data_IF_036309638690
#
_entry.id   IF_036309638690
#
_cell.length_a   1.000
_cell.length_b   1.000
_cell.length_c   1.000
_cell.angle_alpha   90.00
_cell.angle_beta   90.00
_cell.angle_gamma   90.00
#
_symmetry.space_group_name_H-M   'P 1'
#
loop_
_entity.id
_entity.type
_entity.pdbx_description
1 polymer ?
#
# COMPACT_ATOMS: atom_id res chain seq x y z
N UNK A 1 -15.61 -41.69 11.11
CA UNK A 1 -15.83 -40.53 10.74
C UNK A 1 -16.14 -39.64 11.57
N UNK A 2 -16.69 -38.24 11.33
CA UNK A 2 -15.65 -37.13 10.43
C UNK A 2 -15.60 -35.75 11.20
N UNK A 3 -14.48 -35.08 10.82
CA UNK A 3 -14.76 -33.39 11.41
C UNK A 3 -15.16 -32.47 12.51
N UNK A 4 -15.03 -31.30 12.56
CA UNK A 4 -14.10 -30.41 12.07
C UNK A 4 -13.70 -29.20 12.78
N UNK A 5 -12.70 -29.01 12.29
CA UNK A 5 -12.00 -27.71 12.86
C UNK A 5 -12.82 -26.77 12.79
N UNK A 6 -12.80 -25.17 13.89
CA UNK A 6 -13.75 -24.18 13.81
C UNK A 6 -12.56 -22.97 15.09
N UNK A 7 -11.68 -23.21 13.79
CA UNK A 7 -11.05 -21.81 14.29
C UNK A 7 -11.79 -20.45 13.34
N UNK A 8 -12.08 -19.63 14.95
CA UNK A 8 -12.83 -18.33 14.47
C UNK A 8 -12.45 -17.40 15.02
N UNK A 9 -11.04 -17.00 15.25
CA UNK A 9 -10.33 -15.53 15.58
C UNK A 9 -11.54 -14.60 15.26
N UNK A 10 -12.07 -14.01 16.27
CA UNK A 10 -12.93 -12.69 15.85
C UNK A 10 -11.63 -11.52 15.69
N UNK A 11 -11.34 -11.22 14.62
CA UNK A 11 -10.72 -10.13 14.59
C UNK A 11 -11.73 -8.82 14.33
N UNK A 12 -12.24 -8.38 15.18
CA UNK A 12 -13.40 -7.53 15.07
C UNK A 12 -12.79 -6.43 14.65
N UNK A 13 -13.14 -5.44 13.12
CA UNK A 13 -13.00 -4.26 12.88
C UNK A 13 -12.55 -3.12 13.35
N UNK A 14 -11.19 -3.03 13.60
CA UNK A 14 -11.31 -1.70 12.89
C UNK A 14 -10.62 -1.05 12.29
N UNK A 15 -11.76 -0.70 11.31
CA UNK A 15 -11.83 -0.38 10.00
C UNK A 15 -11.60 0.91 9.46
N UNK A 16 -10.04 0.99 9.75
CA UNK A 16 -9.06 2.24 9.71
C UNK A 16 -9.19 2.25 8.29
N UNK A 17 -10.48 3.35 7.59
CA UNK A 17 -10.53 3.65 6.28
C UNK A 17 -9.42 3.40 5.11
N UNK A 18 -9.48 2.51 4.73
CA UNK A 18 -8.97 2.12 3.72
C UNK A 18 -9.07 2.68 2.53
N UNK A 19 -8.17 3.43 1.82
CA UNK A 19 -8.55 4.06 0.67
C UNK A 19 -9.47 3.02 -0.30
N UNK A 20 -10.56 3.66 -1.09
CA UNK A 20 -11.85 2.65 -1.45
C UNK A 20 -11.19 2.01 -2.65
N UNK A 21 -9.95 1.88 -3.27
CA UNK A 21 -9.45 1.93 -4.25
C UNK A 21 -8.76 0.35 -3.96
N UNK A 22 -8.55 -0.29 -3.06
CA UNK A 22 -7.69 -1.66 -2.90
C UNK A 22 -8.21 -2.28 -1.32
N UNK A 23 -9.21 -2.65 -1.58
CA UNK A 23 -9.90 -3.75 -0.42
C UNK A 23 -8.68 -4.89 0.02
N UNK A 24 -8.62 -5.30 -1.32
CA UNK A 24 -7.59 -6.21 -1.35
C UNK A 24 -6.41 -6.42 -2.35
N UNK A 25 -5.09 -6.82 -1.74
CA UNK A 25 -4.17 -7.25 -2.26
C UNK A 25 -4.52 -7.39 -4.07
N UNK A 26 -4.29 -6.82 -4.93
CA UNK A 26 -4.41 -6.93 -6.25
C UNK A 26 -3.45 -8.25 -7.16
N UNK A 27 -2.47 -8.29 -6.93
CA UNK A 27 -1.20 -9.37 -6.88
C UNK A 27 -2.06 -11.04 -6.57
N UNK A 28 -2.09 -10.80 -4.57
CA UNK A 28 -2.58 -12.55 -4.53
C UNK A 28 -3.74 -12.60 -3.91
N UNK A 29 -4.89 -11.57 -3.88
CA UNK A 29 -6.46 -11.51 -3.51
C UNK A 29 -6.19 -11.30 -2.18
N UNK A 30 -5.37 -11.11 -1.25
CA UNK A 30 -5.29 -11.36 -0.09
C UNK A 30 -6.01 -9.89 0.90
N UNK A 31 -7.21 -10.24 1.75
CA UNK A 31 -7.86 -9.16 2.12
C UNK A 31 -7.21 -8.45 2.99
N UNK A 32 -6.06 -9.08 3.51
CA UNK A 32 -4.92 -8.23 4.86
C UNK A 32 -4.13 -7.36 3.97
N UNK A 33 -4.40 -5.60 4.18
CA UNK A 33 -3.38 -5.03 3.71
C UNK A 33 -2.74 -4.23 4.93
N UNK A 34 -2.23 -3.88 5.08
CA UNK A 34 -1.03 -2.47 5.87
C UNK A 34 -0.99 -1.13 5.53
N UNK A 35 -2.17 -0.38 6.07
CA UNK A 35 -1.39 1.44 5.93
C UNK A 35 -0.05 1.57 6.70
N UNK A 36 0.82 2.33 5.68
CA UNK A 36 1.96 2.47 6.77
C UNK A 36 2.46 4.14 5.73
N UNK A 37 2.64 5.08 6.72
CA UNK A 37 3.91 5.80 5.76
C UNK A 37 5.04 5.39 6.17
N UNK A 38 6.19 5.75 5.06
CA UNK A 38 7.46 5.28 5.05
C UNK A 38 7.82 6.87 4.44
N UNK A 39 9.28 7.39 4.51
CA UNK A 39 10.36 8.02 3.95
C UNK A 39 10.75 7.38 2.82
N UNK A 40 10.34 7.75 1.78
CA UNK A 40 10.40 7.32 0.44
C UNK A 40 11.73 8.11 -0.14
N UNK A 41 13.01 8.01 -0.52
CA UNK A 41 14.27 8.81 -1.13
C UNK A 41 14.07 8.58 -2.45
N UNK A 42 13.47 9.12 -3.08
CA UNK A 42 14.04 8.92 -5.13
C UNK A 42 15.03 9.83 -5.39
N UNK A 43 16.12 8.83 -5.90
CA UNK A 43 17.00 9.76 -6.82
C UNK A 43 16.37 10.18 -8.40
N UNK A 44 16.77 11.55 -8.67
CA UNK A 44 16.19 11.81 -9.93
C UNK A 44 17.26 11.83 -10.74
N UNK A 45 16.72 11.40 -12.46
CA UNK A 45 17.93 11.67 -13.13
C UNK A 45 19.36 12.46 -13.44
N UNK A 46 18.67 13.62 -12.79
CA UNK A 46 19.67 15.18 -12.59
C UNK A 46 20.35 14.50 -11.42
N UNK A 47 20.25 13.92 -10.96
CA UNK A 47 21.58 13.62 -9.69
C UNK A 47 20.60 13.92 -8.21
N UNK A 48 20.09 14.89 -8.32
CA UNK A 48 19.02 15.25 -6.96
C UNK A 48 18.53 14.31 -6.66
N UNK A 49 18.39 14.16 -5.01
CA UNK A 49 17.76 13.03 -4.21
C UNK A 49 16.37 13.91 -3.73
N UNK A 50 15.17 13.80 -3.89
CA UNK A 50 14.05 13.90 -3.31
C UNK A 50 13.72 12.74 -2.41
N UNK A 51 13.74 13.74 -1.02
CA UNK A 51 12.98 12.27 0.55
C UNK A 51 11.92 13.45 0.63
N UNK A 52 10.53 12.44 0.61
CA UNK A 52 9.13 12.72 0.22
C UNK A 52 8.54 11.46 1.54
N UNK A 53 7.64 11.99 2.46
CA UNK A 53 6.88 11.23 3.27
C UNK A 53 5.74 10.56 2.63
N UNK A 54 5.63 9.48 2.54
CA UNK A 54 4.99 8.92 1.49
C UNK A 54 3.79 7.80 2.41
N UNK A 55 2.45 7.70 2.05
CA UNK A 55 1.84 6.66 2.59
C UNK A 55 1.86 5.57 1.65
N UNK A 56 1.98 4.20 2.07
CA UNK A 56 1.88 2.71 1.37
C UNK A 56 1.29 2.00 1.80
N UNK A 57 0.78 0.82 1.33
CA UNK A 57 -0.33 -0.50 1.64
C UNK A 57 0.82 -1.54 1.47
N UNK A 58 0.90 -1.72 2.45
CA UNK A 58 1.71 -3.55 2.47
C UNK A 58 0.69 -4.45 2.66
N UNK A 59 1.03 -5.51 1.18
CA UNK A 59 0.10 -6.71 1.55
C UNK A 59 1.00 -8.25 2.18
N UNK A 60 0.15 -8.11 3.78
CA UNK A 60 1.51 -9.22 4.12
C UNK A 60 1.44 -10.80 3.60
N UNK A 61 0.52 -11.08 2.76
CA UNK A 61 0.40 -12.29 2.44
C UNK A 61 1.62 -12.74 1.11
N UNK A 62 1.99 -11.68 0.28
CA UNK A 62 2.42 -12.12 -0.58
C UNK A 62 4.12 -10.81 -0.38
N UNK A 63 3.65 -10.23 0.36
CA UNK A 63 5.04 -9.25 1.15
C UNK A 63 4.99 -8.36 -0.02
N UNK A 64 4.30 -7.33 -0.90
CA UNK A 64 3.86 -6.24 -2.01
C UNK A 64 3.57 -5.26 -1.39
N UNK A 65 3.97 -4.07 -2.07
CA UNK A 65 4.44 -2.88 -1.68
C UNK A 65 3.77 -2.13 -2.45
N UNK A 66 2.52 -0.79 -2.26
CA UNK A 66 1.99 -0.34 -3.17
C UNK A 66 2.17 1.28 -2.72
N UNK A 67 2.42 2.01 -3.53
CA UNK A 67 2.29 3.68 -3.15
C UNK A 67 0.49 4.10 -2.95
N UNK A 68 0.55 4.71 -2.18
CA UNK A 68 -0.90 5.03 -2.32
C UNK A 68 -1.23 6.37 -3.02
N UNK A 69 -2.59 6.35 -3.56
CA UNK A 69 -3.01 6.97 -5.01
C UNK A 69 -2.04 8.99 -4.82
N UNK A 70 -2.42 9.46 -3.58
CA UNK A 70 -2.02 10.65 -2.86
C UNK A 70 -0.71 10.53 -3.00
N UNK A 71 0.46 9.56 -2.54
CA UNK A 71 1.68 9.65 -2.38
C UNK A 71 1.91 9.77 -3.81
N UNK A 72 1.48 8.63 -4.84
CA UNK A 72 2.34 8.81 -5.93
C UNK A 72 2.13 9.82 -6.60
N UNK A 73 1.37 10.55 -6.41
CA UNK A 73 0.68 11.80 -6.96
C UNK A 73 1.78 13.42 -6.21
N UNK A 74 2.04 12.94 -5.09
CA UNK A 74 2.97 13.77 -4.35
C UNK A 74 4.17 13.26 -4.97
N UNK A 75 4.84 12.30 -5.21
CA UNK A 75 6.06 11.51 -5.32
C UNK A 75 6.00 12.33 -6.94
N UNK A 76 5.27 11.98 -8.20
CA UNK A 76 5.19 12.34 -8.81
C UNK A 76 5.00 13.82 -9.57
N UNK A 77 4.68 14.89 -8.66
CA UNK A 77 4.68 16.35 -8.53
C UNK A 77 6.53 16.64 -8.46
N UNK A 78 6.87 16.11 -7.05
CA UNK A 78 8.18 16.55 -6.47
C UNK A 78 9.34 16.38 -7.45
N UNK A 79 8.77 15.06 -8.59
CA UNK A 79 10.19 14.59 -9.34
C UNK A 79 10.10 15.11 -10.52
N UNK A 80 8.34 16.19 -10.72
CA UNK A 80 8.54 16.70 -12.06
C UNK A 80 8.28 16.31 -13.12
N UNK A 81 7.33 14.82 -12.71
CA UNK A 81 7.12 13.63 -14.16
C UNK A 81 5.62 14.19 -13.96
N UNK A 82 5.59 14.88 -15.38
CA UNK A 82 4.06 14.64 -16.03
C UNK A 82 3.51 13.90 -15.88
N UNK A 83 2.74 12.99 -15.44
CA UNK A 83 2.06 11.70 -15.58
C UNK A 83 1.44 11.95 -17.28
N UNK A 84 1.39 11.09 -18.11
CA UNK A 84 0.64 10.40 -18.91
C UNK A 84 -0.80 9.95 -18.43
N UNK A 85 -2.03 10.72 -18.80
CA UNK A 85 -3.16 10.22 -19.02
C UNK A 85 -3.08 9.03 -20.10
#
# INVERSE_FOLDING_TARGET
>A
MSQSSTSSSRASARSRRIDPVYRACPLCGGAHITLGTERLRVGTRDGRSVSIRVGRWACPDCGERFLTSDSRRRLDAALGLRQPE
#
